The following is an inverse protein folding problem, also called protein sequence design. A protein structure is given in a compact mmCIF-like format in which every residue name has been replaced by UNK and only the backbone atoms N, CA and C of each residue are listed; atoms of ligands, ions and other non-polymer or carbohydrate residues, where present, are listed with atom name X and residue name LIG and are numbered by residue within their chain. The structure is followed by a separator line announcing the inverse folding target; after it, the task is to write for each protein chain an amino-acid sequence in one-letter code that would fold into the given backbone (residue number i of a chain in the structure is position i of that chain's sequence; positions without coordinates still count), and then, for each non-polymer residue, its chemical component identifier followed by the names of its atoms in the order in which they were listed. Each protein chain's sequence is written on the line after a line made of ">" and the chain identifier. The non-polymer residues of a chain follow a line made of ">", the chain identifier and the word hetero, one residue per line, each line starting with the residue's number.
data_IF_420361025025
#
_entry.id   IF_420361025025
#
_cell.length_a   1.000
_cell.length_b   1.000
_cell.length_c   1.000
_cell.angle_alpha   90.00
_cell.angle_beta   90.00
_cell.angle_gamma   90.00
#
_symmetry.space_group_name_H-M   'P 1'
#
loop_
_entity.id
_entity.type
_entity.pdbx_description
1 polymer ?
#
# COMPACT_ATOMS: atom_id res chain seq x y z
N UNK A 1 0.34 1.37 -19.04
CA UNK A 1 0.31 0.05 -18.08
C UNK A 1 -0.33 0.19 -16.74
N UNK A 2 -1.22 -0.24 -16.70
CA UNK A 2 -2.13 0.11 -15.79
C UNK A 2 -1.58 -0.65 -14.61
N UNK A 3 -1.42 0.77 -13.99
CA UNK A 3 -0.64 0.50 -12.48
C UNK A 3 -1.40 -0.85 -11.90
N UNK A 4 -1.23 -1.42 -11.10
CA UNK A 4 -1.64 -2.45 -10.50
C UNK A 4 -1.42 -2.15 -8.66
N UNK A 5 -2.01 -1.32 -8.03
CA UNK A 5 -1.84 -1.11 -6.55
C UNK A 5 -1.97 -2.19 -5.30
N UNK A 6 -3.23 -3.18 -5.81
CA UNK A 6 -2.66 -4.41 -4.63
C UNK A 6 -1.43 -5.16 -4.74
N UNK A 7 -1.18 -5.57 -6.00
CA UNK A 7 -0.39 -6.69 -6.37
C UNK A 7 1.03 -6.16 -6.16
N UNK A 8 1.39 -4.57 -6.01
CA UNK A 8 2.39 -4.20 -5.62
C UNK A 8 2.42 -4.10 -4.26
N UNK A 9 1.12 -3.48 -3.46
CA UNK A 9 1.41 -3.76 -1.95
C UNK A 9 1.95 -5.08 -1.45
N UNK A 10 1.20 -6.21 -1.61
CA UNK A 10 1.08 -7.47 -1.33
C UNK A 10 2.74 -7.94 -1.63
N UNK A 11 3.44 -7.71 -2.48
CA UNK A 11 4.46 -8.03 -3.14
C UNK A 11 5.80 -6.94 -1.86
N UNK A 12 5.03 -6.09 -1.99
CA UNK A 12 6.28 -5.46 -1.18
C UNK A 12 5.74 -6.07 0.72
N UNK A 13 4.74 -5.78 0.96
CA UNK A 13 4.23 -6.93 2.49
C UNK A 13 5.40 -7.79 2.28
N UNK A 14 5.03 -9.02 1.54
CA UNK A 14 5.52 -10.16 1.31
C UNK A 14 7.48 -9.90 1.43
N UNK A 15 7.74 -9.32 0.59
CA UNK A 15 9.25 -9.23 0.60
C UNK A 15 9.86 -8.23 2.41
N UNK A 16 8.90 -7.83 2.55
CA UNK A 16 9.44 -7.11 4.41
C UNK A 16 9.07 -8.22 4.97
N UNK A 17 8.42 -9.07 4.93
CA UNK A 17 8.12 -10.05 5.94
C UNK A 17 7.15 -10.13 6.79
N UNK A 18 6.07 -9.76 6.00
CA UNK A 18 4.39 -9.04 6.70
C UNK A 18 3.71 -10.44 6.09
N UNK A 19 3.20 -11.22 6.98
CA UNK A 19 2.29 -11.89 6.25
C UNK A 19 1.02 -11.25 6.48
N UNK A 20 0.54 -10.76 5.21
CA UNK A 20 -1.17 -9.84 5.28
C UNK A 20 -1.91 -10.60 4.30
N UNK A 21 -2.98 -10.05 4.12
CA UNK A 21 -4.33 -10.03 3.23
C UNK A 21 -4.46 -8.63 2.55
N UNK A 22 -4.69 -8.16 1.17
CA UNK A 22 -4.47 -6.76 0.97
C UNK A 22 -6.08 -6.90 0.48
N UNK A 23 -7.06 -6.29 0.64
CA UNK A 23 -8.32 -5.66 -0.13
C UNK A 23 -8.11 -4.25 -0.90
N UNK A 24 -8.75 -4.30 -2.32
CA UNK A 24 -8.55 -3.15 -2.93
C UNK A 24 -10.07 -3.26 -3.32
N UNK A 25 -10.71 -1.72 -2.52
CA UNK A 25 -11.72 -0.72 -3.19
C UNK A 25 -11.67 0.02 -3.63
N UNK A 26 -12.32 0.62 -5.23
CA UNK A 26 -12.52 1.53 -5.51
C UNK A 26 -14.01 2.76 -4.59
N UNK A 27 -13.18 3.93 -4.61
CA UNK A 27 -13.91 4.70 -3.91
C UNK A 27 -13.46 6.18 -5.06
N UNK A 28 -15.04 6.82 -4.50
CA UNK A 28 -14.98 8.23 -5.65
C UNK A 28 -13.88 9.27 -5.69
N UNK A 29 -13.00 8.96 -4.53
CA UNK A 29 -11.37 9.60 -4.66
C UNK A 29 -10.27 9.37 -5.08
N UNK A 30 -10.59 7.88 -5.24
CA UNK A 30 -9.38 6.77 -6.09
C UNK A 30 -9.58 5.56 -5.51
N UNK A 31 -8.87 4.71 -4.60
CA UNK A 31 -8.07 3.74 -4.82
C UNK A 31 -7.84 3.48 -3.35
N UNK A 32 -8.79 2.59 -1.90
CA UNK A 32 -8.23 1.93 -1.01
C UNK A 32 -7.67 0.66 -0.60
N UNK A 33 -6.69 0.70 -0.29
CA UNK A 33 -6.03 -0.48 0.10
C UNK A 33 -6.32 -1.19 2.02
N UNK A 34 -6.84 -1.82 2.06
CA UNK A 34 -7.01 -2.26 3.44
C UNK A 34 -6.05 -3.57 3.77
N UNK A 35 -4.86 -3.40 4.67
CA UNK A 35 -4.46 -4.53 4.89
C UNK A 35 -4.45 -5.14 6.07
N UNK A 36 -4.93 -6.44 6.07
CA UNK A 36 -5.53 -7.39 7.25
C UNK A 36 -3.65 -8.33 7.48
N UNK A 37 -3.64 -7.81 8.94
CA UNK A 37 -2.10 -8.56 9.31
C UNK A 37 -1.91 -8.78 10.55
N UNK A 38 -1.23 -9.87 11.25
CA UNK A 38 -1.27 -10.01 12.97
C UNK A 38 -0.17 -8.91 13.89
N UNK A 39 0.34 -8.33 12.27
CA UNK A 39 1.93 -7.22 12.27
C UNK A 39 0.97 -5.85 12.23
N UNK A 40 -0.16 -5.65 12.47
CA UNK A 40 -1.02 -4.37 12.03
C UNK A 40 0.34 -2.88 13.29
N UNK A 41 0.23 -3.21 14.47
CA UNK A 41 0.85 -2.28 15.44
C UNK A 41 2.37 -1.97 14.39
N UNK A 42 3.35 -3.13 13.82
CA UNK A 42 4.22 -2.77 13.00
C UNK A 42 4.20 -1.85 12.04
N UNK A 43 3.23 -2.14 10.99
CA UNK A 43 3.27 -1.37 10.06
C UNK A 43 2.58 -0.55 10.35
N UNK A 44 2.13 0.13 11.46
CA UNK A 44 1.14 1.34 11.68
C UNK A 44 2.17 2.14 12.32
N UNK A 45 3.66 1.72 13.16
CA UNK A 45 4.09 2.95 14.00
C UNK A 45 4.43 3.74 14.77
N UNK A 46 4.86 4.06 15.19
CA UNK A 46 4.73 5.35 16.45
C UNK A 46 3.71 6.48 15.47
N UNK A 47 2.52 6.88 16.17
CA UNK A 47 2.26 7.62 15.50
C UNK A 47 1.55 7.66 14.15
N UNK A 48 1.42 6.39 13.87
CA UNK A 48 1.22 6.10 12.45
C UNK A 48 2.05 6.68 11.14
N UNK A 49 3.59 6.90 11.71
CA UNK A 49 4.30 7.32 10.54
C UNK A 49 4.63 6.04 9.83
N UNK A 50 5.21 5.17 10.07
CA UNK A 50 5.59 3.69 9.05
C UNK A 50 4.71 3.28 8.06
N UNK A 51 3.12 3.24 8.79
CA UNK A 51 2.27 3.26 7.82
C UNK A 51 2.42 4.65 6.67
N UNK A 52 2.26 5.77 7.00
CA UNK A 52 2.47 6.91 5.97
C UNK A 52 3.59 6.71 5.45
N UNK A 53 5.04 6.46 5.71
CA UNK A 53 5.68 5.99 4.88
C UNK A 53 5.49 4.94 4.00
N UNK A 54 4.74 3.98 4.20
CA UNK A 54 4.45 2.82 2.97
C UNK A 54 4.02 3.60 2.42
N UNK A 55 3.16 3.90 2.47
CA UNK A 55 2.17 4.22 1.42
C UNK A 55 2.61 5.42 0.72
N UNK A 56 3.73 6.28 1.14
CA UNK A 56 4.13 7.05 0.06
C UNK A 56 4.91 6.20 -0.79
N UNK A 57 5.97 5.05 -0.24
CA UNK A 57 6.73 4.16 -1.23
C UNK A 57 5.86 3.47 -2.15
N UNK A 58 4.58 3.01 -1.93
CA UNK A 58 3.16 2.50 -2.76
C UNK A 58 3.40 3.36 -3.59
N UNK A 59 3.25 4.66 -3.31
CA UNK A 59 2.29 5.56 -4.51
C UNK A 59 3.32 6.15 -5.20
N UNK A 60 4.72 6.35 -4.97
CA UNK A 60 5.97 6.15 -5.33
C UNK A 60 5.96 5.51 -6.73
N UNK A 61 5.93 3.66 -6.11
CA UNK A 61 6.26 3.01 -7.18
C UNK A 61 5.23 2.71 -8.30
N UNK A 62 3.56 3.34 -7.39
CA UNK A 62 2.91 3.12 -8.77
C UNK A 62 2.65 3.82 -9.54
N UNK A 63 3.35 5.61 -9.20
CA UNK A 63 3.22 6.58 -10.29
C UNK A 63 4.13 6.65 -11.25
N UNK A 64 5.36 5.51 -10.81
CA UNK A 64 6.38 5.18 -12.06
C UNK A 64 5.68 4.17 -13.15
N UNK A 65 4.51 3.68 -12.90
CA UNK A 65 3.68 2.51 -13.68
C UNK A 65 2.55 3.74 -14.30
N UNK A 66 1.80 4.60 -13.87
CA UNK A 66 0.87 5.35 -14.25
C UNK A 66 1.20 6.57 -13.05
N UNK A 67 0.90 7.82 -14.28
CA UNK A 67 1.30 8.84 -13.77
C UNK A 67 0.24 9.54 -13.43
N UNK A 68 -1.18 8.97 -13.70
CA UNK A 68 -2.28 9.89 -12.74
C UNK A 68 -2.92 9.11 -11.54
N UNK A 69 -1.55 8.12 -10.85
CA UNK A 69 -1.78 7.58 -9.46
C UNK A 69 -1.19 9.05 -8.79
N UNK A 70 -2.23 9.17 -7.63
CA UNK A 70 -1.59 10.04 -6.33
C UNK A 70 0.04 9.25 -5.92
N UNK A 71 1.11 11.13 -5.32
CA UNK A 71 1.88 10.84 -5.20
C UNK A 71 2.26 10.49 -3.93
#
# INVERSE_FOLDING_TARGET
>A
MNAKPKETLESLLSTLGFPSTVIETAMDDGIFLEIQTEDSGRLIGRQGQTLSQLQYVVNRLLFKQDRNVPK
#
